data_IF_783965278380
#
_entry.id   IF_783965278380
#
_cell.length_a   1.000
_cell.length_b   1.000
_cell.length_c   1.000
_cell.angle_alpha   90.00
_cell.angle_beta   90.00
_cell.angle_gamma   90.00
#
_symmetry.space_group_name_H-M   'P 1'
#
loop_
_entity.id
_entity.type
_entity.pdbx_description
1 polymer ?
#
# COMPACT_ATOMS: atom_id res chain seq x y z
N UNK A 1 -9.56 -5.60 -7.87
CA UNK A 1 -10.41 -4.83 -8.46
C UNK A 1 -10.72 -4.51 -10.23
N UNK A 2 -11.15 -5.40 -10.87
CA UNK A 2 -11.23 -5.19 -12.32
C UNK A 2 -11.94 -4.01 -12.77
N UNK A 3 -11.39 -2.98 -13.05
CA UNK A 3 -11.53 -1.59 -13.56
C UNK A 3 -12.66 -2.06 -14.56
N UNK A 4 -11.98 -2.75 -15.55
CA UNK A 4 -13.14 -2.95 -17.12
C UNK A 4 -14.24 -3.41 -16.89
N UNK A 5 -14.42 -4.64 -15.86
CA UNK A 5 -15.70 -5.40 -15.76
C UNK A 5 -16.48 -4.74 -14.47
N UNK A 6 -15.55 -3.86 -13.69
CA UNK A 6 -16.40 -3.31 -12.27
C UNK A 6 -16.56 -4.46 -11.34
N UNK A 7 -15.70 -5.20 -11.47
CA UNK A 7 -15.99 -6.37 -10.13
C UNK A 7 -14.96 -6.68 -9.29
N UNK A 8 -14.83 -7.18 -8.12
CA UNK A 8 -13.97 -7.81 -7.34
C UNK A 8 -14.20 -9.08 -7.45
N UNK A 9 -12.67 -9.34 -7.36
CA UNK A 9 -12.32 -10.50 -8.06
C UNK A 9 -12.19 -11.40 -6.57
N UNK A 10 -13.64 -12.54 -6.49
CA UNK A 10 -13.74 -13.64 -5.17
C UNK A 10 -12.83 -13.95 -4.39
N UNK A 11 -11.38 -14.32 -5.61
CA UNK A 11 -10.27 -14.58 -4.72
C UNK A 11 -9.14 -13.86 -4.26
N UNK A 12 -9.40 -12.48 -4.81
CA UNK A 12 -8.55 -11.50 -4.35
C UNK A 12 -8.36 -10.95 -3.08
N UNK A 13 -9.30 -11.59 -1.78
CA UNK A 13 -8.73 -10.97 -0.32
C UNK A 13 -7.75 -11.53 -0.34
N UNK A 14 -6.83 -10.74 0.34
CA UNK A 14 -5.95 -11.15 0.81
C UNK A 14 -5.22 -9.94 1.73
N UNK A 15 -4.23 -10.70 2.99
CA UNK A 15 -3.26 -9.86 4.15
C UNK A 15 -2.69 -8.90 3.33
N UNK A 16 -3.06 -8.00 3.97
CA UNK A 16 -1.77 -6.33 3.63
C UNK A 16 -0.75 -6.81 4.55
N UNK A 17 -0.58 -7.65 5.40
CA UNK A 17 0.57 -7.85 6.02
C UNK A 17 2.18 -8.56 4.96
N UNK A 18 0.72 -8.99 4.40
CA UNK A 18 1.91 -10.47 3.79
C UNK A 18 2.11 -9.53 2.53
N UNK A 19 0.91 -8.66 1.74
CA UNK A 19 1.34 -8.18 1.02
C UNK A 19 1.91 -7.02 0.72
N UNK A 20 2.35 -6.41 2.48
CA UNK A 20 3.23 -4.96 2.38
C UNK A 20 3.57 -5.04 3.35
N UNK A 21 5.00 -5.70 3.97
CA UNK A 21 5.58 -6.04 5.37
C UNK A 21 5.74 -4.96 5.47
N UNK A 22 5.80 -4.64 6.94
CA UNK A 22 6.06 -3.47 7.72
C UNK A 22 5.53 -2.42 7.63
N UNK A 23 4.47 -1.99 6.76
CA UNK A 23 3.34 -0.90 7.13
C UNK A 23 2.48 -1.53 8.54
N UNK A 24 2.12 -0.02 8.77
CA UNK A 24 1.08 -0.24 9.79
C UNK A 24 -0.42 -0.71 9.36
N UNK A 25 -1.20 -1.46 10.22
CA UNK A 25 -2.44 -2.07 9.92
C UNK A 25 -3.51 -0.89 10.39
N UNK A 26 -3.07 -0.41 10.58
CA UNK A 26 -4.34 0.57 11.18
C UNK A 26 -3.86 2.17 10.77
N UNK A 27 -3.79 1.80 9.26
CA UNK A 27 -3.43 3.09 8.44
C UNK A 27 -4.53 3.51 7.71
N UNK A 28 -4.86 4.76 8.00
CA UNK A 28 -6.63 5.25 7.09
C UNK A 28 -6.19 6.09 6.34
N UNK A 29 -5.41 6.26 5.17
CA UNK A 29 -5.40 6.69 3.80
C UNK A 29 -4.06 5.49 3.27
N UNK A 30 -4.58 5.18 2.00
CA UNK A 30 -3.51 5.21 1.18
C UNK A 30 -3.78 5.37 -0.10
N UNK A 31 -2.57 5.72 -0.84
CA UNK A 31 -2.59 6.25 -2.45
C UNK A 31 -1.17 6.10 -2.67
N UNK A 32 -1.12 5.93 -4.12
CA UNK A 32 -0.15 6.18 -5.34
C UNK A 32 0.69 7.39 -5.90
N UNK A 33 1.15 7.97 -5.38
CA UNK A 33 2.18 8.76 -6.05
C UNK A 33 3.77 8.46 -6.95
N UNK A 34 4.22 9.19 -7.59
CA UNK A 34 5.01 8.80 -8.68
C UNK A 34 5.06 7.14 -8.92
N UNK A 35 4.49 6.24 -9.10
CA UNK A 35 4.38 5.10 -8.85
C UNK A 35 4.82 4.12 -7.53
N UNK A 36 4.83 4.75 -6.87
CA UNK A 36 5.36 4.34 -5.57
C UNK A 36 3.95 4.50 -4.42
N UNK A 37 3.75 3.57 -3.90
CA UNK A 37 2.62 3.78 -2.81
C UNK A 37 2.75 4.20 -1.46
N UNK A 38 1.92 4.74 -0.53
CA UNK A 38 1.87 5.79 0.59
C UNK A 38 0.86 4.82 1.21
N UNK A 39 1.38 4.95 2.64
CA UNK A 39 0.69 4.11 3.46
C UNK A 39 0.60 5.06 4.77
N UNK A 40 -0.61 5.64 5.09
CA UNK A 40 -0.78 6.79 5.89
C UNK A 40 -0.82 6.36 7.22
N UNK A 41 -1.00 7.02 8.51
CA UNK A 41 -1.05 6.65 9.81
C UNK A 41 -0.74 7.92 10.98
N UNK A 42 -2.00 8.41 11.26
CA UNK A 42 -1.75 9.76 11.88
C UNK A 42 -0.61 10.66 11.18
N UNK A 43 1.02 11.45 10.99
CA UNK A 43 1.49 12.35 10.72
C UNK A 43 2.36 11.65 10.46
N UNK A 44 2.72 10.24 9.99
CA UNK A 44 3.63 9.55 9.60
C UNK A 44 3.21 8.85 7.94
N UNK A 45 4.06 8.59 7.01
CA UNK A 45 3.62 8.11 5.98
C UNK A 45 4.92 7.16 5.37
N UNK A 46 4.46 5.52 5.14
CA UNK A 46 5.56 4.55 4.72
C UNK A 46 5.56 4.59 3.01
N UNK A 47 6.11 4.78 2.42
CA UNK A 47 6.43 4.28 1.25
C UNK A 47 7.07 3.41 0.56
N UNK A 48 6.02 2.42 -0.15
CA UNK A 48 6.93 1.01 -0.48
C UNK A 48 6.82 1.36 -2.13
N UNK A 49 7.90 0.71 -2.79
CA UNK A 49 8.69 0.32 -4.01
C UNK A 49 7.97 -0.82 -4.61
N UNK A 50 7.88 -1.50 -5.61
CA UNK A 50 7.39 -2.30 -6.39
C UNK A 50 8.82 -2.86 -6.62
N UNK A 51 9.56 -3.76 -6.58
CA UNK A 51 10.72 -4.10 -7.18
C UNK A 51 10.00 -5.84 -7.31
N UNK A 52 10.30 -6.13 -8.86
CA UNK A 52 10.32 -7.65 -9.11
C UNK A 52 9.34 -8.27 -8.47
N UNK A 53 7.94 -7.85 -8.58
CA UNK A 53 6.80 -7.82 -7.95
C UNK A 53 6.91 -8.19 -6.00
N UNK A 54 8.25 -7.48 -5.72
CA UNK A 54 7.67 -7.39 -4.34
C UNK A 54 7.98 -5.89 -4.03
N UNK A 55 6.82 -5.92 -2.54
CA UNK A 55 6.46 -4.62 -1.93
C UNK A 55 7.62 -4.54 -1.00
N UNK A 56 8.06 -3.40 -0.81
CA UNK A 56 8.85 -2.95 -0.02
C UNK A 56 9.12 -1.98 0.39
N UNK A 57 8.98 -1.61 1.86
CA UNK A 57 8.88 -0.38 2.59
C UNK A 57 10.73 0.09 2.48
N UNK A 58 10.51 1.47 1.27
CA UNK A 58 11.93 1.84 1.20
C UNK A 58 12.09 3.32 1.72
N UNK A 59 11.46 3.80 2.20
CA UNK A 59 11.24 5.32 2.96
C UNK A 59 10.37 5.38 4.38
N UNK A 60 10.00 5.70 5.54
CA UNK A 60 9.21 6.49 6.54
C UNK A 60 9.65 7.58 6.68
N UNK A 61 8.73 8.97 6.39
CA UNK A 61 8.72 10.14 6.89
C UNK A 61 7.68 10.16 7.47
N UNK A 62 7.17 12.10 7.81
CA UNK A 62 6.34 12.18 8.32
C UNK A 62 5.64 14.17 7.77
N UNK A 63 4.82 14.46 7.91
CA UNK A 63 4.25 15.51 7.16
C UNK A 63 4.07 16.36 8.72
N UNK A 64 4.85 17.75 8.20
CA UNK A 64 5.02 18.64 9.08
C UNK A 64 3.51 19.51 9.23
#
# INVERSE_FOLDING_TARGET
FDVKAQIVDPRSAGSVEQMYPGVPLNTHDIFQYQEKAYFCQDRFYWRVNSRNEVNQVDQVGYVT
#
